data_IF_717343437123
#
_entry.id   IF_717343437123
#
_cell.length_a   1.000
_cell.length_b   1.000
_cell.length_c   1.000
_cell.angle_alpha   90.00
_cell.angle_beta   90.00
_cell.angle_gamma   90.00
#
_symmetry.space_group_name_H-M   'P 1'
#
loop_
_entity.id
_entity.type
_entity.pdbx_description
1 polymer ?
#
# COMPACT_ATOMS: atom_id res chain seq x y z
N UNK A 1 -15.69 2.63 21.19
CA UNK A 1 -15.11 1.87 20.63
C UNK A 1 -15.61 1.60 19.18
N UNK A 2 -14.68 1.20 18.08
CA UNK A 2 -15.16 0.84 16.97
C UNK A 2 -15.16 -0.67 16.78
N UNK A 3 -16.43 -1.16 16.23
CA UNK A 3 -16.46 -2.32 16.11
C UNK A 3 -15.17 -3.00 15.55
N UNK A 4 -14.63 -4.01 16.09
CA UNK A 4 -13.77 -5.43 15.88
C UNK A 4 -13.72 -5.82 14.64
N UNK A 5 -12.20 -5.38 13.66
CA UNK A 5 -12.45 -5.74 12.53
C UNK A 5 -11.25 -6.95 12.02
N UNK A 6 -12.05 -7.91 11.21
CA UNK A 6 -10.62 -8.97 10.96
C UNK A 6 -9.64 -8.36 9.47
N UNK A 7 -8.51 -8.39 9.79
CA UNK A 7 -7.68 -7.35 8.66
C UNK A 7 -6.44 -7.92 8.26
N UNK A 8 -5.85 -8.19 7.15
CA UNK A 8 -5.12 -8.77 6.63
C UNK A 8 -4.48 -7.41 5.89
N UNK A 9 -3.15 -7.30 6.41
CA UNK A 9 -1.87 -6.73 5.90
C UNK A 9 -0.69 -7.47 4.94
N UNK A 10 -0.61 -6.71 3.60
CA UNK A 10 0.14 -7.77 2.71
C UNK A 10 1.76 -6.98 3.11
N UNK A 11 2.83 -8.01 3.33
CA UNK A 11 4.23 -7.11 3.48
C UNK A 11 4.58 -6.38 4.86
N UNK A 12 3.90 -7.19 6.38
CA UNK A 12 3.86 -6.37 7.21
C UNK A 12 5.22 -6.97 8.07
N UNK A 13 6.32 -7.29 7.82
CA UNK A 13 7.72 -8.19 8.02
C UNK A 13 8.08 -6.34 8.47
N UNK A 14 8.45 -5.02 7.65
CA UNK A 14 8.97 -3.78 8.01
C UNK A 14 7.92 -2.70 7.79
N UNK A 15 8.38 -1.62 7.78
CA UNK A 15 8.06 -0.46 7.68
C UNK A 15 6.71 -0.25 7.48
N UNK A 16 5.96 0.65 7.21
CA UNK A 16 4.35 0.86 6.85
C UNK A 16 3.60 -0.23 7.44
N UNK A 17 4.24 -1.38 6.72
CA UNK A 17 2.90 -2.80 7.00
C UNK A 17 3.58 -3.55 8.78
N UNK A 18 4.49 -2.85 9.03
CA UNK A 18 4.70 -3.71 10.22
C UNK A 18 3.76 -2.87 11.23
N UNK A 19 4.41 -1.35 11.39
CA UNK A 19 3.93 -0.67 11.96
C UNK A 19 2.01 -0.51 12.05
N UNK A 20 1.50 -0.48 10.76
CA UNK A 20 -0.04 -0.61 10.85
C UNK A 20 -0.25 -2.03 11.43
N UNK A 21 0.11 -3.07 11.29
CA UNK A 21 -0.47 -4.01 11.82
C UNK A 21 -0.10 -4.16 13.55
N UNK A 22 0.54 -3.36 14.02
CA UNK A 22 0.88 -3.49 15.83
C UNK A 22 0.05 -2.30 16.12
N UNK A 23 -0.79 -1.18 15.12
CA UNK A 23 -1.24 0.05 15.40
C UNK A 23 -2.72 -0.29 15.50
N UNK A 24 -2.66 -1.27 15.21
CA UNK A 24 -4.13 -1.81 14.48
C UNK A 24 -4.98 -2.69 15.18
N UNK A 25 -3.78 -3.85 15.44
CA UNK A 25 -3.82 -4.63 16.87
C UNK A 25 -4.00 -4.29 18.23
N UNK A 26 -3.31 -3.19 18.38
CA UNK A 26 -3.27 -2.05 19.59
C UNK A 26 -4.57 -1.56 19.62
N UNK A 27 -5.37 -1.33 18.60
CA UNK A 27 -6.65 -0.48 18.67
C UNK A 27 -7.29 -1.87 18.90
N UNK A 28 -7.59 -3.02 18.44
CA UNK A 28 -8.17 -3.88 19.54
C UNK A 28 -8.82 -4.55 18.34
N UNK A 29 -8.35 -4.63 16.88
CA UNK A 29 -8.40 -4.95 15.76
C UNK A 29 -7.57 -6.82 15.81
N UNK A 30 -8.36 -7.80 14.80
CA UNK A 30 -7.34 -8.87 14.67
C UNK A 30 -6.82 -8.86 13.41
N UNK A 31 -5.83 -8.87 13.67
CA UNK A 31 -4.88 -8.88 12.34
C UNK A 31 -3.96 -9.75 11.90
N UNK A 32 -4.56 -10.09 10.80
CA UNK A 32 -3.07 -11.21 10.09
C UNK A 32 -1.68 -10.28 9.59
N UNK A 33 -0.71 -9.86 10.24
CA UNK A 33 0.35 -9.54 9.71
C UNK A 33 0.95 -10.38 8.36
N UNK A 34 1.02 -10.37 6.93
CA UNK A 34 1.56 -11.31 6.37
C UNK A 34 3.04 -10.85 5.68
N UNK A 35 3.71 -11.61 5.39
CA UNK A 35 4.76 -11.89 5.13
C UNK A 35 5.16 -13.14 4.25
N UNK A 36 6.23 -13.46 3.26
CA UNK A 36 6.56 -14.56 2.77
C UNK A 36 7.65 -15.04 3.35
N UNK A 37 7.31 -17.23 2.98
CA UNK A 37 8.48 -17.89 3.63
C UNK A 37 8.82 -17.39 5.16
N UNK A 38 7.75 -17.78 6.18
CA UNK A 38 7.69 -17.44 7.57
C UNK A 38 8.56 -18.66 8.41
N UNK A 39 8.89 -19.87 7.25
CA UNK A 39 9.81 -20.46 8.25
C UNK A 39 11.68 -20.12 7.79
N UNK A 40 11.69 -19.58 7.08
CA UNK A 40 13.33 -18.71 6.85
C UNK A 40 13.46 -17.58 6.31
N UNK A 41 13.23 -17.07 5.05
CA UNK A 41 13.44 -15.34 5.09
C UNK A 41 12.79 -14.46 6.41
N UNK A 42 11.54 -14.68 6.94
CA UNK A 42 10.89 -13.90 7.49
C UNK A 42 10.61 -14.35 9.00
N UNK A 43 11.78 -15.31 9.72
CA UNK A 43 11.15 -16.08 10.30
C UNK A 43 11.35 -14.88 11.76
N UNK A 44 12.47 -14.61 11.95
CA UNK A 44 13.44 -13.88 12.78
C UNK A 44 11.56 -12.28 13.26
N UNK A 45 11.55 -11.92 12.03
CA UNK A 45 10.16 -10.79 11.82
C UNK A 45 9.11 -11.41 12.33
N UNK A 46 8.59 -13.03 11.99
CA UNK A 46 7.20 -13.23 12.58
C UNK A 46 7.61 -13.70 14.13
N UNK A 47 8.51 -14.23 14.33
CA UNK A 47 8.81 -14.67 15.57
C UNK A 47 8.73 -13.45 16.76
N UNK A 48 9.34 -12.41 16.45
CA UNK A 48 9.15 -11.00 17.12
C UNK A 48 7.48 -10.47 16.98
N UNK A 49 7.17 -10.20 16.22
CA UNK A 49 5.40 -10.69 16.09
C UNK A 49 4.58 -10.44 17.88
N UNK A 50 5.21 -12.39 17.48
CA UNK A 50 4.22 -12.97 18.33
C UNK A 50 4.98 -12.90 19.35
N UNK A 51 5.99 -12.47 20.17
CA UNK A 51 6.13 -12.25 21.27
C UNK A 51 5.96 -10.92 21.96
N UNK A 52 5.51 -10.16 20.92
CA UNK A 52 5.14 -8.71 21.18
C UNK A 52 2.97 -9.04 21.16
N UNK A 53 2.88 -9.94 20.59
CA UNK A 53 1.62 -10.08 20.62
C UNK A 53 1.06 -10.65 21.90
N UNK A 54 2.12 -11.67 22.40
CA UNK A 54 1.98 -12.04 23.36
C UNK A 54 1.75 -11.26 25.17
N UNK A 55 2.94 -10.72 24.77
CA UNK A 55 3.79 -9.43 25.63
C UNK A 55 2.83 -8.53 26.08
N UNK A 56 1.81 -8.25 24.81
CA UNK A 56 0.67 -7.01 24.73
C UNK A 56 -0.47 -7.42 25.12
N UNK A 57 -0.58 -8.74 24.84
CA UNK A 57 -1.95 -9.56 24.95
C UNK A 57 -2.71 -9.19 23.27
N UNK A 58 -2.38 -8.79 22.26
CA UNK A 58 -3.23 -8.05 20.98
C UNK A 58 -3.15 -9.00 20.41
N UNK A 59 -4.74 -9.22 19.90
CA UNK A 59 -4.89 -10.18 18.61
C UNK A 59 -3.85 -10.31 17.01
N UNK A 60 -2.69 -10.27 17.08
CA UNK A 60 -1.84 -10.15 16.23
C UNK A 60 -0.80 -11.61 15.63
N UNK A 61 -1.59 -11.85 14.18
CA UNK A 61 -0.97 -13.28 13.93
C UNK A 61 -0.22 -12.68 12.77
N UNK A 62 0.95 -13.58 12.81
CA UNK A 62 1.87 -13.74 11.36
C UNK A 62 1.02 -14.80 10.17
N UNK A 63 1.36 -14.29 9.00
CA UNK A 63 0.31 -15.01 8.13
C UNK A 63 1.56 -15.24 6.86
N UNK A 64 1.37 -16.60 6.60
CA UNK A 64 2.16 -16.82 5.60
C UNK A 64 1.67 -16.47 3.91
N UNK A 65 1.88 -15.28 3.03
CA UNK A 65 1.40 -15.09 2.01
C UNK A 65 2.95 -14.22 0.91
N UNK A 66 2.88 -15.03 -0.10
CA UNK A 66 3.82 -14.26 -1.30
C UNK A 66 2.51 -13.63 -1.80
N UNK A 67 2.97 -12.78 -1.90
CA UNK A 67 1.58 -11.66 -2.90
C UNK A 67 2.25 -12.10 -4.70
N UNK A 68 3.08 -12.36 -4.77
CA UNK A 68 3.77 -12.92 -6.57
C UNK A 68 3.40 -14.24 -7.11
N UNK A 69 2.40 -14.95 -6.22
CA UNK A 69 2.16 -16.49 -6.14
C UNK A 69 0.53 -16.65 -5.86
N UNK A 70 -0.62 -16.65 -6.82
CA UNK A 70 -1.52 -16.54 -6.91
C UNK A 70 -2.08 -17.93 -5.64
N UNK A 71 -1.69 -19.13 -5.71
CA UNK A 71 -2.21 -20.11 -5.07
C UNK A 71 -1.74 -19.52 -3.81
N UNK A 72 -0.48 -19.07 -2.98
CA UNK A 72 -0.36 -18.21 -2.37
C UNK A 72 -1.24 -17.15 -1.53
N UNK A 73 -1.80 -16.74 -1.95
CA UNK A 73 -2.79 -15.66 -1.89
C UNK A 73 -4.54 -16.31 -1.75
N UNK A 74 -4.49 -17.08 -2.05
CA UNK A 74 -5.69 -18.31 -2.12
C UNK A 74 -5.64 -18.81 -0.28
N UNK A 75 -4.58 -19.52 -0.81
CA UNK A 75 -4.42 -20.31 0.72
C UNK A 75 -4.29 -19.38 2.16
N UNK A 76 -4.12 -18.15 1.78
CA UNK A 76 -3.72 -17.11 3.08
C UNK A 76 -5.24 -16.79 3.12
N UNK A 77 -5.95 -16.25 2.26
CA UNK A 77 -7.84 -16.28 1.94
C UNK A 77 -8.22 -17.45 2.90
N UNK A 78 -8.10 -18.66 2.37
CA UNK A 78 -8.52 -19.82 2.77
C UNK A 78 -8.26 -19.81 4.55
N UNK A 79 -6.83 -19.61 4.97
CA UNK A 79 -6.71 -19.76 6.13
C UNK A 79 -7.26 -18.83 7.22
N UNK A 80 -8.10 -17.87 6.67
CA UNK A 80 -8.03 -15.94 7.36
C UNK A 80 -10.14 -16.75 7.68
N UNK A 81 -10.56 -16.83 6.54
CA UNK A 81 -11.96 -17.65 6.60
C UNK A 81 -11.71 -18.47 7.40
N UNK A 82 -11.32 -19.63 7.70
CA UNK A 82 -11.59 -20.79 8.47
C UNK A 82 -11.01 -20.24 9.60
N UNK A 83 -10.22 -19.50 10.22
CA UNK A 83 -9.94 -18.98 11.85
C UNK A 83 -10.92 -17.93 11.94
N UNK A 84 -11.47 -17.13 11.21
CA UNK A 84 -12.31 -16.03 11.70
C UNK A 84 -13.60 -15.81 10.94
N UNK A 85 -13.71 -16.76 10.08
CA UNK A 85 -15.21 -16.24 9.60
C UNK A 85 -15.46 -15.31 8.45
N UNK A 86 -14.79 -14.02 8.46
CA UNK A 86 -14.51 -13.55 8.23
C UNK A 86 -13.59 -12.54 7.70
N UNK A 87 -13.64 -11.05 6.55
CA UNK A 87 -12.54 -10.60 6.00
C UNK A 87 -13.32 -9.21 6.12
N UNK A 88 -12.81 -8.10 6.62
CA UNK A 88 -13.27 -7.21 6.94
C UNK A 88 -12.23 -5.83 6.17
N UNK A 89 -11.10 -6.25 5.80
CA UNK A 89 -10.14 -4.81 5.58
C UNK A 89 -9.11 -6.26 4.63
N UNK A 90 -8.73 -5.77 3.64
CA UNK A 90 -7.59 -5.89 3.31
C UNK A 90 -6.51 -5.10 3.17
N UNK A 91 -5.03 -4.81 3.50
CA UNK A 91 -3.98 -3.74 2.96
C UNK A 91 -3.62 -4.09 2.16
N UNK A 92 -3.27 -3.42 1.33
CA UNK A 92 -2.54 -4.17 -0.06
C UNK A 92 -1.27 -2.80 0.29
N UNK A 93 -0.11 -3.68 0.83
CA UNK A 93 1.30 -2.34 1.45
C UNK A 93 2.35 -3.48 0.93
N UNK A 94 2.18 -4.56 0.28
CA UNK A 94 3.96 -5.10 -0.15
C UNK A 94 4.26 -4.32 -1.38
N UNK A 95 5.43 -4.05 -1.24
CA UNK A 95 6.32 -3.28 -2.23
C UNK A 95 7.77 -3.28 -2.65
N UNK A 96 8.04 -2.99 -3.60
CA UNK A 96 9.83 -2.98 -3.41
C UNK A 96 10.43 -1.29 -4.15
N UNK A 97 10.87 -0.73 -3.58
CA UNK A 97 11.48 0.20 -4.70
C UNK A 97 12.66 0.44 -5.76
N UNK A 98 12.65 1.04 -6.51
CA UNK A 98 14.36 0.80 -7.69
C UNK A 98 13.98 2.76 -7.51
N UNK A 99 15.34 2.52 -7.94
CA UNK A 99 15.82 3.89 -8.08
C UNK A 99 17.18 4.25 -8.41
N UNK A 100 17.64 4.95 -9.25
CA UNK A 100 18.63 4.83 -10.44
C UNK A 100 17.69 5.70 -11.84
N UNK A 101 18.83 6.01 -12.70
CA UNK A 101 18.86 6.84 -13.64
C UNK A 101 17.51 5.29 -14.91
N UNK A 102 16.72 5.66 -15.55
CA UNK A 102 15.37 5.41 -15.51
C UNK A 102 15.52 4.63 -17.51
N UNK A 103 16.66 5.19 -17.58
CA UNK A 103 17.31 4.33 -19.41
C UNK A 103 18.28 3.16 -18.44
N UNK A 104 18.62 2.69 -17.55
CA UNK A 104 19.94 2.27 -17.11
C UNK A 104 19.08 0.59 -16.43
N UNK A 105 18.07 1.07 -16.41
CA UNK A 105 17.37 0.07 -15.71
C UNK A 105 16.61 -0.83 -17.21
N UNK A 106 17.14 -2.64 -16.78
CA UNK A 106 16.50 -3.06 -18.05
C UNK A 106 15.09 -3.32 -17.54
N UNK A 107 14.53 -4.14 -19.13
CA UNK A 107 12.72 -3.44 -19.06
C UNK A 107 12.95 -4.59 -18.37
N UNK A 108 13.29 -6.22 -17.58
CA UNK A 108 12.66 -7.09 -16.64
C UNK A 108 13.18 -6.57 -15.56
N UNK A 109 14.21 -5.86 -15.05
CA UNK A 109 13.39 -5.14 -13.66
C UNK A 109 12.84 -4.46 -13.86
N UNK A 110 11.90 -3.63 -14.77
CA UNK A 110 10.54 -2.85 -14.59
C UNK A 110 9.99 -3.53 -14.60
N UNK A 111 9.72 -4.55 -15.82
CA UNK A 111 8.38 -5.72 -15.52
C UNK A 111 8.27 -6.41 -14.14
N UNK A 112 9.21 -6.87 -13.66
CA UNK A 112 9.73 -7.10 -11.89
C UNK A 112 8.94 -6.07 -11.03
N UNK A 113 9.20 -5.38 -10.80
CA UNK A 113 8.77 -4.01 -10.00
C UNK A 113 7.05 -3.45 -10.47
N UNK A 114 6.42 -3.85 -11.61
CA UNK A 114 5.31 -3.64 -12.06
C UNK A 114 4.55 -4.91 -11.39
N UNK A 115 5.05 -5.73 -11.47
CA UNK A 115 4.44 -7.01 -11.09
C UNK A 115 4.52 -7.01 -9.68
N UNK A 116 5.08 -6.64 -9.21
CA UNK A 116 5.24 -6.61 -7.29
C UNK A 116 4.46 -5.52 -6.61
N UNK A 117 4.18 -4.26 -7.44
CA UNK A 117 3.64 -3.37 -6.72
C UNK A 117 2.17 -3.07 -7.30
N UNK A 118 1.85 -3.64 -8.18
CA UNK A 118 0.98 -3.58 -9.20
C UNK A 118 0.45 -4.79 -8.89
N UNK A 119 0.57 -5.41 -10.14
CA UNK A 119 -0.34 -7.03 -10.38
C UNK A 119 -0.49 -7.88 -8.90
N UNK A 120 0.83 -7.77 -8.23
CA UNK A 120 0.24 -8.30 -6.41
C UNK A 120 -0.95 -7.84 -5.98
N UNK A 121 -1.25 -6.58 -6.38
CA UNK A 121 -3.02 -5.96 -5.76
C UNK A 121 -4.38 -6.74 -6.15
N UNK A 122 -3.97 -6.86 -7.67
CA UNK A 122 -4.81 -7.65 -8.45
C UNK A 122 -4.66 -9.37 -7.70
N UNK A 123 -4.06 -10.01 -7.25
CA UNK A 123 -3.44 -11.24 -7.16
C UNK A 123 -4.28 -11.29 -5.76
N UNK A 124 -4.12 -10.80 -4.77
CA UNK A 124 -4.34 -10.52 -3.48
C UNK A 124 -6.01 -10.51 -3.30
N UNK A 125 -6.58 -9.38 -4.45
CA UNK A 125 -7.99 -9.08 -4.03
C UNK A 125 -8.74 -9.69 -4.76
N UNK A 126 -8.23 -10.62 -5.39
CA UNK A 126 -8.77 -11.88 -6.30
C UNK A 126 -9.43 -12.86 -5.59
N UNK A 127 -8.36 -13.43 -4.49
CA UNK A 127 -8.33 -14.36 -3.46
C UNK A 127 -9.63 -13.40 -1.61
N UNK A 128 -9.20 -12.58 -1.72
CA UNK A 128 -10.17 -12.29 -0.95
C UNK A 128 -12.06 -11.33 -1.02
N UNK A 129 -11.74 -10.93 -2.40
CA UNK A 129 -12.92 -10.35 -2.68
C UNK A 129 -14.30 -11.05 -3.12
N UNK A 130 -13.79 -12.44 -3.57
CA UNK A 130 -14.75 -13.12 -3.43
C UNK A 130 -15.93 -13.57 -2.01
N UNK A 131 -15.27 -13.65 -0.80
CA UNK A 131 -15.55 -13.40 0.46
C UNK A 131 -16.34 -12.26 0.98
N UNK A 132 -15.44 -11.24 0.30
CA UNK A 132 -16.10 -9.74 0.72
C UNK A 132 -17.58 -9.14 0.16
N UNK A 133 -17.39 -9.83 -1.07
CA UNK A 133 -18.83 -9.75 -1.73
C UNK A 133 -20.45 -10.55 -1.37
N UNK A 134 -19.52 -11.67 -0.92
CA UNK A 134 -20.49 -12.96 -0.30
C UNK A 134 -20.82 -11.67 1.51
N UNK A 135 -19.95 -11.07 1.79
CA UNK A 135 -20.48 -10.32 3.31
C UNK A 135 -21.18 -8.73 2.36
N UNK A 136 -21.59 -8.74 1.64
CA UNK A 136 -21.71 -7.43 0.92
C UNK A 136 -21.19 -6.63 2.33
N UNK A 137 -20.33 -6.29 2.22
CA UNK A 137 -19.12 -5.56 2.98
C UNK A 137 -18.19 -5.71 3.12
N UNK A 138 -16.96 -4.57 2.70
CA UNK A 138 -15.17 -4.63 2.94
C UNK A 138 -14.61 -3.55 2.42
N UNK A 139 -13.86 -3.13 2.59
CA UNK A 139 -12.55 -2.23 2.68
C UNK A 139 -11.40 -2.64 2.06
N UNK A 140 -10.92 -2.17 0.72
CA UNK A 140 -9.56 -2.46 0.50
C UNK A 140 -8.84 -0.79 0.59
N UNK A 141 -7.75 -1.11 1.33
CA UNK A 141 -6.55 -0.17 1.74
C UNK A 141 -5.27 -0.37 0.78
N UNK A 142 -5.07 0.36 -0.22
CA UNK A 142 -3.97 0.60 -0.54
C UNK A 142 -2.73 1.59 -0.14
N UNK A 143 -1.49 1.16 0.28
CA UNK A 143 -0.38 1.82 0.61
C UNK A 143 0.13 2.26 -0.78
N UNK A 144 -0.70 4.13 -1.69
CA UNK A 144 -0.02 3.78 -3.01
C UNK A 144 1.38 4.67 -2.58
N UNK A 145 1.43 6.07 -3.15
CA UNK A 145 2.28 6.96 -3.08
C UNK A 145 2.01 8.48 -3.47
N UNK A 146 2.22 9.23 -3.41
CA UNK A 146 1.92 10.70 -3.93
C UNK A 146 3.06 10.70 -5.08
N UNK A 147 4.05 10.13 -5.38
CA UNK A 147 4.55 10.60 -6.29
C UNK A 147 3.63 9.92 -7.81
N UNK A 148 2.58 9.37 -7.80
CA UNK A 148 1.49 8.85 -8.72
C UNK A 148 1.18 10.43 -9.53
N UNK A 149 1.32 11.17 -8.80
CA UNK A 149 0.68 12.74 -9.28
C UNK A 149 1.77 13.86 -9.63
N UNK A 150 3.16 13.56 -8.86
CA UNK A 150 4.14 14.62 -8.65
C UNK A 150 5.69 13.36 -8.51
N UNK A 151 5.93 12.70 -9.48
CA UNK A 151 7.11 11.97 -9.61
C UNK A 151 8.50 12.86 -9.77
N UNK A 152 9.14 11.90 -8.99
CA UNK A 152 10.68 12.51 -8.70
C UNK A 152 11.45 11.84 -9.77
N UNK A 153 12.58 12.82 -9.85
CA UNK A 153 13.73 12.21 -11.13
C UNK A 153 14.36 10.98 -10.24
N UNK A 154 14.73 9.88 -10.71
CA UNK A 154 15.27 8.98 -10.61
C UNK A 154 14.66 7.96 -9.94
N UNK A 155 13.35 7.76 -10.18
CA UNK A 155 12.28 6.97 -10.05
C UNK A 155 11.12 6.17 -11.25
N UNK A 156 11.71 6.44 -11.95
CA UNK A 156 10.90 6.17 -13.66
C UNK A 156 10.67 4.41 -13.40
N UNK A 157 10.93 3.41 -12.90
CA UNK A 157 10.27 2.17 -12.91
C UNK A 157 9.39 2.35 -11.46
N UNK A 158 9.70 2.52 -10.48
CA UNK A 158 9.31 2.94 -9.28
C UNK A 158 7.89 3.66 -9.06
N UNK A 159 7.76 4.83 -9.78
CA UNK A 159 6.47 5.73 -10.33
C UNK A 159 5.45 5.14 -11.24
N UNK A 160 6.05 4.34 -12.35
CA UNK A 160 5.10 3.84 -13.11
C UNK A 160 4.40 2.42 -12.72
N UNK A 161 5.15 2.10 -11.79
CA UNK A 161 4.66 0.83 -11.01
C UNK A 161 3.36 1.15 -9.87
N UNK A 162 3.85 1.83 -9.47
CA UNK A 162 2.79 2.85 -8.16
C UNK A 162 1.85 3.27 -9.20
N UNK A 163 1.93 3.91 -10.22
CA UNK A 163 1.00 4.42 -10.97
C UNK A 163 0.00 3.49 -11.73
N UNK A 164 0.36 2.08 -12.04
CA UNK A 164 -0.18 1.42 -12.54
C UNK A 164 -0.84 0.56 -11.67
N UNK A 165 -0.64 0.13 -10.21
CA UNK A 165 -0.83 -0.40 -9.34
C UNK A 165 -2.44 1.06 -8.92
N UNK A 166 -2.03 2.06 -8.68
CA UNK A 166 -3.13 3.03 -8.29
C UNK A 166 -4.53 3.15 -9.30
N UNK A 167 -4.19 3.17 -10.58
CA UNK A 167 -4.91 3.26 -11.38
C UNK A 167 -6.15 1.74 -11.56
N UNK A 168 -5.68 0.46 -11.27
CA UNK A 168 -5.96 -0.90 -10.75
C UNK A 168 -6.77 -0.72 -9.64
N UNK A 169 -6.19 -0.10 -8.83
CA UNK A 169 -7.20 -0.03 -7.43
C UNK A 169 -8.34 0.89 -7.76
N UNK A 170 -8.57 1.93 -8.23
CA UNK A 170 -9.60 2.98 -8.70
C UNK A 170 -10.65 2.02 -9.05
N UNK A 171 -9.75 1.13 -10.47
CA UNK A 171 -11.31 0.80 -11.21
C UNK A 171 -11.97 -0.54 -10.55
N UNK A 172 -11.32 -1.22 -9.66
CA UNK A 172 -11.47 -2.35 -8.97
C UNK A 172 -12.30 -1.71 -7.70
N UNK A 173 -12.34 -0.46 -6.92
CA UNK A 173 -13.28 0.10 -6.45
C UNK A 173 -14.45 0.75 -6.95
N UNK A 174 -14.60 1.19 -8.01
CA UNK A 174 -15.97 1.31 -8.79
C UNK A 174 -16.56 0.12 -9.15
N UNK A 175 -15.62 -1.26 -9.77
CA UNK A 175 -16.33 -2.58 -10.27
C UNK A 175 -16.85 -2.80 -8.41
N UNK A 176 -16.30 -2.85 -7.63
CA UNK A 176 -16.68 -3.21 -6.26
C UNK A 176 -17.89 -2.65 -5.16
N UNK A 177 -17.81 -0.94 -5.62
CA UNK A 177 -19.05 -0.70 -5.28
C UNK A 177 -20.38 -1.05 -5.04
N UNK A 178 -21.20 -1.57 -5.27
CA UNK A 178 -22.15 -2.01 -5.49
C UNK A 178 -22.17 -3.16 -4.93
N UNK A 179 -20.96 -3.71 -4.24
CA UNK A 179 -21.29 -4.58 -3.08
C UNK A 179 -20.58 -4.13 -2.05
N UNK A 180 -21.00 -3.33 -1.33
CA UNK A 180 -20.22 -2.23 -0.44
C UNK A 180 -19.09 -2.52 -0.07
N UNK A 181 -18.24 -2.50 -0.92
CA UNK A 181 -16.86 -2.74 -0.54
C UNK A 181 -16.28 -1.39 -1.14
N UNK A 182 -15.73 -0.98 0.02
CA UNK A 182 -14.99 0.68 -0.18
C UNK A 182 -13.47 0.66 -0.69
N UNK A 183 -13.14 1.50 -1.44
CA UNK A 183 -11.64 1.89 -1.69
C UNK A 183 -11.37 2.85 -1.17
N UNK A 184 -10.11 2.97 -0.63
CA UNK A 184 -8.97 4.04 -0.26
C UNK A 184 -7.48 3.63 -0.47
N UNK A 185 -7.59 4.73 -1.00
CA UNK A 185 -5.93 4.89 -1.61
C UNK A 185 -4.89 5.70 -0.26
N UNK A 186 -4.36 5.16 0.11
CA UNK A 186 -3.22 6.38 0.65
C UNK A 186 -1.95 6.85 0.36
N UNK A 187 -1.47 7.87 0.31
CA UNK A 187 -0.73 8.59 -0.63
C UNK A 187 0.49 9.04 0.93
N UNK A 188 1.62 7.94 0.50
CA UNK A 188 2.36 8.16 1.83
C UNK A 188 3.47 9.61 0.93
N UNK A 189 4.41 10.32 1.70
CA UNK A 189 5.49 10.71 0.90
C UNK A 189 6.33 10.30 1.06
N UNK A 190 7.74 10.81 0.99
CA UNK A 190 9.45 10.28 1.27
C UNK A 190 9.71 9.98 2.60
N UNK A 191 9.16 8.86 2.99
CA UNK A 191 9.64 8.17 4.59
C UNK A 191 11.32 7.85 4.68
N UNK A 192 12.15 8.37 4.38
CA UNK A 192 14.07 7.95 4.45
C UNK A 192 14.31 7.36 5.45
N UNK A 193 13.92 7.76 6.98
CA UNK A 193 14.31 7.01 7.88
C UNK A 193 13.18 6.18 8.25
N UNK A 194 13.25 5.03 9.18
CA UNK A 194 11.64 4.31 10.15
C UNK A 194 11.38 3.58 9.23
N UNK A 195 12.04 3.65 7.48
CA UNK A 195 11.46 2.13 6.71
C UNK A 195 12.78 2.00 6.09
N UNK A 196 12.59 0.53 5.42
CA UNK A 196 13.87 0.08 5.02
C UNK A 196 13.67 0.11 3.75
N UNK A 197 12.52 1.20 3.19
CA UNK A 197 12.30 0.92 1.26
C UNK A 197 13.28 1.97 0.58
N UNK A 198 14.09 2.97 1.34
CA UNK A 198 15.21 3.47 0.06
C UNK A 198 16.50 2.87 0.51
N UNK A 199 16.83 2.15 1.57
CA UNK A 199 18.06 1.28 1.99
C UNK A 199 18.04 -0.12 1.07
N UNK A 200 16.99 -0.64 0.69
CA UNK A 200 16.76 -2.01 -0.32
C UNK A 200 16.11 -1.65 -1.09
N UNK A 201 16.43 0.07 -1.55
CA UNK A 201 16.07 -0.26 -3.38
C UNK A 201 16.63 -0.65 -4.31
N UNK A 202 16.80 -0.93 -4.93
CA UNK A 202 16.75 -1.96 -5.92
C UNK A 202 17.48 -1.62 -7.26
N UNK A 203 18.95 -1.25 -7.66
CA UNK A 203 19.77 -0.36 -8.12
C UNK A 203 20.00 -0.58 -9.65
N UNK A 204 20.00 0.16 -10.56
CA UNK A 204 19.99 -0.13 -11.90
C UNK A 204 20.62 -1.19 -12.61
N UNK A 205 20.64 -1.95 -13.37
CA UNK A 205 21.09 -3.08 -13.72
C UNK A 205 22.44 -2.88 -14.52
N UNK A 206 22.08 -2.04 -15.42
CA UNK A 206 22.99 -0.92 -17.12
C UNK A 206 24.00 0.05 -16.49
N UNK A 207 25.09 -0.80 -15.71
CA UNK A 207 26.20 0.48 -15.49
C UNK A 207 26.69 1.62 -16.91
N UNK A 208 26.92 0.63 -17.74
CA UNK A 208 27.08 1.51 -19.31
C UNK A 208 26.54 2.10 -19.88
N UNK A 209 24.89 1.83 -19.43
CA UNK A 209 24.17 3.69 -19.60
C UNK A 209 24.56 4.34 -18.96
N UNK A 210 24.37 3.94 -17.32
CA UNK A 210 24.99 4.85 -15.82
C UNK A 210 25.95 5.84 -16.23
N UNK A 211 27.09 5.27 -17.04
CA UNK A 211 28.42 6.18 -16.85
C UNK A 211 28.52 7.33 -18.49
N UNK A 212 27.25 6.97 -19.00
CA UNK A 212 26.88 7.92 -20.36
C UNK A 212 25.99 9.59 -19.92
N UNK A 213 25.57 9.34 -18.40
CA UNK A 213 24.52 10.26 -17.77
C UNK A 213 25.85 11.17 -16.76
N UNK A 214 27.02 11.92 -17.33
CA UNK A 214 28.16 12.00 -16.51
C UNK A 214 27.49 13.38 -16.51
N UNK A 215 26.42 14.14 -16.46
CA UNK A 215 25.89 15.13 -16.15
C UNK A 215 25.11 15.37 -14.41
N UNK A 216 24.60 14.28 -14.69
CA UNK A 216 24.17 13.55 -13.58
C UNK A 216 24.79 12.48 -12.69
N UNK A 217 26.26 12.74 -12.78
CA UNK A 217 26.39 11.60 -11.61
C UNK A 217 26.28 12.03 -10.34
N UNK A 218 26.39 10.93 -9.74
CA UNK A 218 26.09 11.30 -8.03
C UNK A 218 24.60 12.11 -8.03
N UNK A 219 23.41 12.33 -8.75
CA UNK A 219 22.30 12.85 -8.28
C UNK A 219 21.17 11.71 -7.42
N UNK A 220 21.74 10.38 -8.60
CA UNK A 220 21.01 9.44 -7.96
C UNK A 220 20.93 9.22 -6.82
N UNK A 221 22.22 8.61 -6.11
CA UNK A 221 22.30 8.46 -4.93
C UNK A 221 22.59 9.42 -3.78
N UNK A 222 22.11 10.60 -4.06
CA UNK A 222 22.06 11.71 -3.34
C UNK A 222 20.17 11.90 -3.10
N UNK A 223 19.78 11.30 -4.03
CA UNK A 223 18.02 10.95 -3.81
C UNK A 223 17.23 10.90 -2.38
N UNK A 224 18.01 10.41 -1.43
CA UNK A 224 17.20 10.12 -0.76
C UNK A 224 17.38 11.06 0.51
N UNK A 225 18.96 11.86 0.46
CA UNK A 225 18.89 12.73 1.83
C UNK A 225 18.20 14.25 1.18
N UNK A 226 18.00 14.26 -0.68
CA UNK A 226 17.42 15.49 -1.06
C UNK A 226 16.51 15.41 -0.61
N UNK A 227 15.27 14.09 -0.71
CA UNK A 227 13.72 14.43 -0.06
C UNK A 227 13.58 14.71 1.11
N UNK A 228 14.79 14.35 2.24
CA UNK A 228 14.79 14.51 3.64
C UNK A 228 14.99 15.94 3.87
N UNK A 229 15.90 17.13 3.21
CA UNK A 229 16.03 18.19 2.80
C UNK A 229 14.51 18.95 2.42
N UNK A 230 13.72 18.28 2.04
CA UNK A 230 12.49 19.07 1.78
C UNK A 230 11.23 19.12 2.41
N UNK A 231 11.62 18.29 3.77
CA UNK A 231 10.46 18.23 4.76
C UNK A 231 10.42 19.73 5.33
N UNK A 232 8.96 19.50 5.61
CA UNK A 232 8.39 21.16 5.86
C UNK A 232 8.88 21.07 7.18
N UNK A 233 9.28 22.44 7.89
CA UNK A 233 9.68 22.83 9.05
C UNK A 233 8.05 22.05 10.02
N UNK A 234 8.40 21.45 11.09
CA UNK A 234 7.77 21.39 11.81
C UNK A 234 6.47 20.00 11.57
N UNK A 235 6.93 19.34 10.61
CA UNK A 235 6.02 18.49 9.97
C UNK A 235 6.60 16.84 10.84
N UNK A 236 5.76 15.87 10.69
CA UNK A 236 6.09 14.70 11.63
C UNK A 236 6.99 14.10 10.29
N UNK A 237 7.66 13.47 10.27
CA UNK A 237 9.13 12.86 9.60
C UNK A 237 9.15 11.20 10.62
N UNK A 238 8.57 10.72 11.36
CA UNK A 238 8.36 9.31 11.72
C UNK A 238 7.00 8.45 10.78
N UNK A 239 7.57 7.24 10.49
CA UNK A 239 6.66 6.45 9.84
C UNK A 239 5.35 6.05 10.54
N UNK A 240 5.33 5.79 11.56
CA UNK A 240 4.25 6.07 12.44
C UNK A 240 3.08 6.43 12.12
N UNK A 241 2.79 8.15 11.86
CA UNK A 241 2.08 8.67 11.62
C UNK A 241 1.05 7.89 10.70
N UNK A 242 1.93 7.56 9.46
CA UNK A 242 1.40 6.61 8.46
C UNK A 242 0.33 5.91 8.90
N UNK A 243 1.15 5.21 9.83
CA UNK A 243 -0.03 4.03 10.66
C UNK A 243 -1.11 4.38 11.31
N UNK A 244 -0.86 5.62 12.24
CA UNK A 244 -2.27 5.72 12.42
C UNK A 244 -3.20 7.04 11.85
N UNK A 245 -2.44 7.37 10.80
CA UNK A 245 -4.13 7.56 9.95
C UNK A 245 -4.56 6.58 9.23
N UNK A 246 -3.75 5.54 8.64
CA UNK A 246 -4.40 4.20 8.52
C UNK A 246 -5.53 3.62 9.33
N UNK A 247 -4.71 3.83 10.92
CA UNK A 247 -6.22 3.17 11.92
C UNK A 247 -7.37 4.40 12.22
N UNK A 248 -7.42 5.15 11.87
CA UNK A 248 -8.15 6.57 11.80
C UNK A 248 -8.90 6.18 10.90
N UNK A 249 -9.08 6.01 9.21
CA UNK A 249 -9.49 5.71 8.29
C UNK A 249 -10.14 4.05 8.68
N UNK A 250 -9.67 3.08 8.87
CA UNK A 250 -9.89 2.26 9.00
C UNK A 250 -11.22 2.09 10.43
N UNK A 251 -11.29 2.98 11.18
CA UNK A 251 -11.85 2.97 12.20
C UNK A 251 -13.27 4.10 11.93
N UNK A 252 -13.11 5.07 10.61
CA UNK A 252 -14.25 5.83 10.33
C UNK A 252 -15.35 5.00 9.99
N UNK A 253 -16.36 5.21 9.75
CA UNK A 253 -17.82 4.60 9.71
C UNK A 253 -17.77 3.94 8.37
N UNK A 254 -18.41 3.15 7.82
CA UNK A 254 -18.94 2.42 6.43
C UNK A 254 -19.58 3.31 5.35
N UNK A 255 -19.12 3.62 4.26
CA UNK A 255 -19.59 5.01 3.23
C UNK A 255 -18.74 6.22 3.85
N UNK A 256 -18.34 6.89 5.21
CA UNK A 256 -17.51 8.12 5.43
C UNK A 256 -16.20 8.21 4.59
N UNK A 257 -15.69 7.20 4.61
CA UNK A 257 -14.16 7.34 4.33
C UNK A 257 -13.86 7.97 2.97
N UNK A 258 -12.69 8.76 2.77
CA UNK A 258 -12.20 9.51 1.49
C UNK A 258 -11.61 8.33 0.79
N UNK A 259 -11.91 8.53 -0.83
CA UNK A 259 -11.57 7.59 -1.72
C UNK A 259 -10.06 7.93 -1.78
N UNK A 260 -9.09 9.09 -1.05
CA UNK A 260 -7.36 9.42 -0.80
C UNK A 260 -7.75 10.11 0.16
N UNK A 261 -6.33 9.83 1.09
CA UNK A 261 -5.42 10.46 1.82
C UNK A 261 -4.10 10.43 1.73
N UNK A 262 -3.44 11.71 2.03
CA UNK A 262 -2.15 11.80 1.75
C UNK A 262 -1.70 11.89 3.65
N UNK A 263 -0.43 11.29 3.68
CA UNK A 263 0.66 11.57 4.72
C UNK A 263 1.94 11.78 4.38
N UNK A 264 2.18 12.99 4.32
CA UNK A 264 3.43 13.44 3.16
C UNK A 264 4.28 14.94 4.23
N UNK A 265 5.26 14.32 4.85
CA UNK A 265 6.48 15.46 5.77
C UNK A 265 7.09 16.27 4.34
N UNK A 266 7.03 16.23 2.94
CA UNK A 266 7.20 17.09 2.01
C UNK A 266 6.27 18.06 1.77
N UNK A 267 4.97 17.95 1.91
CA UNK A 267 3.83 18.50 1.52
C UNK A 267 3.55 18.67 -0.12
N UNK A 268 3.74 17.75 -0.79
CA UNK A 268 3.85 17.82 -2.65
C UNK A 268 2.95 18.13 -3.13
N UNK A 269 1.70 18.26 -2.12
CA UNK A 269 -0.12 19.11 -2.89
C UNK A 269 -0.35 17.67 -3.71
N UNK A 270 0.13 16.35 -3.88
CA UNK A 270 -0.35 14.91 -4.20
C UNK A 270 -1.86 15.20 -4.51
N UNK A 271 -2.54 15.52 -3.05
CA UNK A 271 -4.20 15.47 -3.25
C UNK A 271 -4.95 16.44 -3.81
N UNK A 272 -4.24 17.77 -4.34
CA UNK A 272 -4.26 18.73 -5.31
C UNK A 272 -4.67 18.76 -6.60
N UNK A 273 -3.96 17.99 -6.62
CA UNK A 273 -3.84 16.94 -8.22
C UNK A 273 -5.09 15.64 -8.32
N UNK A 274 -4.94 14.97 -7.78
CA UNK A 274 -5.83 13.50 -7.43
C UNK A 274 -7.26 14.45 -7.06
N UNK A 275 -7.63 15.35 -6.66
CA UNK A 275 -8.85 15.94 -6.64
C UNK A 275 -9.42 16.13 -7.54
N UNK A 276 -8.80 17.19 -8.06
CA UNK A 276 -9.11 17.67 -9.48
C UNK A 276 -9.10 16.59 -10.47
N UNK A 277 -8.48 15.46 -10.62
CA UNK A 277 -8.47 14.55 -11.62
C UNK A 277 -9.99 13.92 -10.93
N UNK A 278 -10.41 13.65 -10.11
CA UNK A 278 -11.92 13.24 -9.33
C UNK A 278 -12.47 13.86 -9.67
N UNK A 279 -13.13 15.11 -9.55
CA UNK A 279 -13.59 16.29 -9.91
C UNK A 279 -14.39 16.45 -11.33
N UNK A 280 -13.42 15.87 -12.18
CA UNK A 280 -13.17 15.77 -13.66
C UNK A 280 -14.14 14.27 -14.14
N UNK A 281 -13.62 13.60 -12.92
CA UNK A 281 -14.19 12.12 -13.11
C UNK A 281 -15.51 12.41 -12.98
N UNK A 282 -16.21 13.07 -11.94
CA UNK A 282 -17.66 13.06 -11.52
C UNK A 282 -18.63 13.42 -12.60
N UNK A 283 -17.93 14.41 -13.15
CA UNK A 283 -18.15 14.82 -14.32
C UNK A 283 -18.63 13.93 -15.53
N UNK A 284 -17.38 13.76 -15.68
CA UNK A 284 -17.64 12.46 -16.78
C UNK A 284 -18.40 11.72 -16.63
N UNK A 285 -18.54 11.04 -15.38
CA UNK A 285 -19.34 9.61 -14.85
C UNK A 285 -20.96 10.13 -14.82
N UNK A 286 -21.72 11.28 -14.53
CA UNK A 286 -22.67 12.21 -14.51
C UNK A 286 -22.86 12.15 -16.02
N UNK A 287 -22.33 12.18 -17.15
CA UNK A 287 -22.82 11.83 -18.17
C UNK A 287 -22.38 10.78 -18.77
N UNK A 288 -22.00 9.66 -18.35
CA UNK A 288 -21.84 8.13 -19.05
C UNK A 288 -23.13 7.67 -18.03
N UNK A 289 -23.95 8.12 -17.36
CA UNK A 289 -24.74 7.48 -16.10
C UNK A 289 -24.07 6.31 -15.53
N UNK A 290 -23.30 6.43 -14.68
CA UNK A 290 -22.29 5.81 -13.58
C UNK A 290 -21.72 6.31 -12.71
N UNK A 291 -22.69 7.12 -12.08
CA UNK A 291 -22.39 8.30 -10.90
C UNK A 291 -22.35 7.65 -9.58
N UNK A 292 -23.02 6.28 -9.56
CA UNK A 292 -23.36 5.53 -8.31
C UNK A 292 -22.35 4.48 -8.10
N UNK A 293 -21.21 4.63 -8.72
CA UNK A 293 -19.62 3.94 -8.66
C UNK A 293 -18.64 4.61 -7.77
N UNK A 294 -19.23 5.72 -7.85
CA UNK A 294 -18.26 6.80 -6.91
C UNK A 294 -17.99 6.41 -5.37
N UNK A 295 -19.43 5.90 -5.12
CA UNK A 295 -19.61 5.46 -3.73
C UNK A 295 -20.58 4.30 -3.52
N UNK A 296 -20.03 3.75 -1.91
CA UNK A 296 -20.62 2.55 -2.06
C UNK A 296 -22.06 2.87 -1.39
N UNK A 297 -23.33 2.00 -1.94
CA UNK A 297 -24.38 2.56 -1.15
C UNK A 297 -24.76 2.65 0.16
N UNK A 298 -25.17 3.06 1.13
CA UNK A 298 -25.48 3.67 2.67
C UNK A 298 -26.22 2.83 3.31
N UNK A 299 -25.34 1.90 4.64
CA UNK A 299 -26.25 0.89 5.43
C UNK A 299 -27.83 1.38 5.26
#
# INVERSE_FOLDING_TARGET
MSEKKVIVITGAGSGFGRLSALELARAGHKVYASMRDLANHSKDKADDLRAIAEKEGIDLHPLELDVRFEPSCRSAADYVLAAAGRIDVVINNAAMMMAGLTESFRPEQVAQIIDLNAISWLRVNRAFLPAMRRQNKGLLLYIGSGIVQIPDPFTGPYAASKAAGDVLAQIMGLENSRYNIETVICMPGAYTSDTDHFKHAVPAADPTVADQYKKLAGLAHELASKLDSTNVPGARTDAQEVAERVREVIDMPHGTRPYRFEVDPQQRQAMVVADKAHEMRKLFFDRLGVSDLLTVPGE
#
